data_IF_865772952557
#
_entry.id   IF_865772952557
#
_cell.length_a   1.000
_cell.length_b   1.000
_cell.length_c   1.000
_cell.angle_alpha   90.00
_cell.angle_beta   90.00
_cell.angle_gamma   90.00
#
_symmetry.space_group_name_H-M   'P 1'
#
loop_
_entity.id
_entity.type
_entity.pdbx_description
1 polymer ?
#
# COMPACT_ATOMS: atom_id res chain seq x y z
N UNK A 1 18.35 -6.54 0.18
CA UNK A 1 16.93 -6.05 -0.23
C UNK A 1 16.51 -5.39 -1.72
N UNK A 2 17.29 -5.02 -2.28
CA UNK A 2 17.23 -4.02 -2.98
C UNK A 2 17.50 -4.53 -4.71
N UNK A 3 18.56 -5.46 -4.73
CA UNK A 3 18.91 -6.52 -5.46
C UNK A 3 17.76 -7.94 -5.48
N UNK A 4 17.07 -8.20 -4.53
CA UNK A 4 16.09 -8.95 -4.67
C UNK A 4 14.92 -8.79 -5.71
N UNK A 5 14.52 -7.14 -5.29
CA UNK A 5 13.74 -6.55 -5.90
C UNK A 5 13.82 -6.23 -7.30
N UNK A 6 15.07 -5.98 -7.72
CA UNK A 6 15.48 -5.66 -9.17
C UNK A 6 15.96 -7.31 -9.99
N UNK A 7 16.42 -8.23 -9.04
CA UNK A 7 16.10 -9.83 -9.45
C UNK A 7 14.81 -10.03 -10.00
N UNK A 8 13.68 -9.63 -9.17
CA UNK A 8 12.00 -10.40 -9.28
C UNK A 8 11.49 -9.40 -10.15
N UNK A 9 11.80 -8.02 -10.88
CA UNK A 9 11.22 -7.34 -11.62
C UNK A 9 12.11 -7.76 -12.89
N UNK A 10 13.31 -7.92 -12.72
CA UNK A 10 13.88 -8.67 -14.31
C UNK A 10 13.41 -9.81 -14.62
N UNK A 11 13.43 -11.22 -13.76
CA UNK A 11 13.38 -12.17 -13.98
C UNK A 11 12.40 -13.05 -12.65
N UNK A 12 10.73 -12.43 -13.42
CA UNK A 12 9.74 -12.59 -12.47
C UNK A 12 9.15 -14.39 -12.73
N UNK A 13 9.67 -14.74 -13.51
CA UNK A 13 9.56 -16.35 -13.21
C UNK A 13 10.41 -17.12 -12.57
N UNK A 14 11.47 -16.81 -12.61
CA UNK A 14 12.41 -17.23 -11.69
C UNK A 14 12.48 -17.29 -10.43
N UNK A 15 11.98 -16.01 -10.08
CA UNK A 15 12.14 -15.70 -8.72
C UNK A 15 11.05 -16.10 -8.16
N UNK A 16 9.89 -16.68 -8.80
CA UNK A 16 8.72 -16.96 -8.90
C UNK A 16 8.59 -18.50 -8.16
N UNK A 17 9.60 -18.96 -7.71
CA UNK A 17 10.40 -20.57 -7.49
C UNK A 17 9.76 -20.76 -5.99
N UNK A 18 9.22 -21.68 -5.99
CA UNK A 18 8.56 -21.87 -4.38
C UNK A 18 9.32 -21.88 -3.41
N UNK A 19 11.00 -21.84 -3.55
CA UNK A 19 12.02 -22.09 -2.57
C UNK A 19 12.21 -20.65 -2.01
N UNK A 20 11.94 -19.30 -3.66
CA UNK A 20 12.60 -18.05 -2.97
C UNK A 20 10.97 -17.17 -2.73
N UNK A 21 10.10 -17.33 -3.47
CA UNK A 21 9.46 -15.86 -3.38
C UNK A 21 8.48 -15.86 -2.39
N UNK A 22 7.81 -17.05 -1.71
CA UNK A 22 7.30 -17.26 -0.40
C UNK A 22 8.20 -16.67 0.66
N UNK A 23 9.39 -17.50 1.24
CA UNK A 23 10.40 -16.89 1.84
C UNK A 23 10.45 -15.74 1.76
N UNK A 24 11.00 -14.68 1.15
CA UNK A 24 11.31 -13.85 0.82
C UNK A 24 10.11 -12.36 0.72
N UNK A 25 9.07 -12.70 0.33
CA UNK A 25 7.61 -11.55 0.47
C UNK A 25 7.09 -12.01 2.25
N UNK A 26 7.26 -13.23 2.47
CA UNK A 26 6.96 -13.37 4.11
C UNK A 26 7.79 -12.97 4.54
N UNK A 27 8.81 -12.79 4.49
CA UNK A 27 9.92 -11.46 5.25
C UNK A 27 9.56 -10.11 5.92
N UNK A 28 9.54 -9.85 3.93
CA UNK A 28 8.83 -8.37 4.33
C UNK A 28 7.89 -8.46 4.72
N UNK A 29 7.04 -8.90 4.46
CA UNK A 29 5.39 -8.71 5.02
C UNK A 29 5.60 -8.52 6.69
N UNK A 30 6.10 -9.86 7.20
CA UNK A 30 6.19 -9.48 8.44
C UNK A 30 7.38 -8.05 9.20
N UNK A 31 8.33 -7.97 8.27
CA UNK A 31 9.06 -7.07 8.74
C UNK A 31 7.89 -5.18 8.77
N UNK A 32 7.36 -5.60 7.86
CA UNK A 32 6.45 -4.03 7.58
C UNK A 32 5.35 -4.05 8.55
N UNK A 33 4.96 -5.44 9.24
CA UNK A 33 3.70 -5.48 10.19
C UNK A 33 4.29 -5.40 11.36
N UNK A 34 5.18 -5.67 11.79
CA UNK A 34 6.31 -6.01 13.06
C UNK A 34 6.23 -4.84 13.99
N UNK A 35 5.17 -4.71 15.17
CA UNK A 35 5.19 -3.48 16.21
C UNK A 35 6.32 -3.44 16.61
N UNK A 36 7.15 -3.94 17.01
CA UNK A 36 8.76 -3.86 17.50
C UNK A 36 9.83 -2.88 16.78
N UNK A 37 9.63 -2.97 15.62
CA UNK A 37 10.50 -2.44 14.28
C UNK A 37 10.21 -1.14 14.15
N UNK A 38 8.91 -0.38 15.01
CA UNK A 38 8.68 0.84 14.65
C UNK A 38 9.93 2.01 15.48
N UNK A 39 10.70 1.61 16.24
CA UNK A 39 11.96 2.17 16.85
C UNK A 39 13.46 1.79 15.75
N UNK A 40 13.34 1.28 14.79
CA UNK A 40 14.74 1.01 14.20
C UNK A 40 14.72 2.29 13.24
N UNK A 41 16.00 2.57 13.49
CA UNK A 41 16.59 3.66 12.83
C UNK A 41 16.54 3.63 10.96
N UNK A 42 16.18 2.25 10.66
CA UNK A 42 16.76 2.42 8.73
C UNK A 42 15.32 2.34 8.29
N UNK A 43 14.86 3.65 7.81
CA UNK A 43 13.73 3.44 6.87
C UNK A 43 13.79 2.93 5.66
N UNK A 44 15.21 2.93 4.99
CA UNK A 44 15.62 2.09 3.69
C UNK A 44 15.39 1.22 3.66
N UNK A 45 15.72 0.11 4.64
CA UNK A 45 15.37 -1.28 4.23
C UNK A 45 13.72 -1.47 4.69
N UNK A 46 13.03 -0.73 5.33
CA UNK A 46 11.26 -0.75 5.13
C UNK A 46 10.78 -0.16 3.64
N UNK A 47 11.65 0.39 3.32
CA UNK A 47 11.30 1.35 1.94
C UNK A 47 12.06 0.13 1.00
N UNK A 48 12.95 -0.71 0.91
CA UNK A 48 12.98 -2.30 0.27
C UNK A 48 12.40 -3.14 0.30
N UNK A 49 11.37 -3.33 1.66
CA UNK A 49 10.78 -4.58 1.79
C UNK A 49 8.91 -4.10 1.44
N UNK A 50 8.89 -2.59 1.42
CA UNK A 50 7.48 -2.27 0.93
C UNK A 50 7.61 -2.51 -1.11
N UNK A 51 8.97 -1.94 -1.21
CA UNK A 51 9.19 -1.83 -2.78
C UNK A 51 9.15 -3.56 -3.44
N UNK A 52 9.58 -4.22 -2.45
CA UNK A 52 9.53 -6.10 -2.90
C UNK A 52 8.00 -6.14 -2.75
N UNK A 53 7.35 -6.02 -1.99
CA UNK A 53 6.13 -6.58 -1.69
C UNK A 53 5.12 -6.13 -2.94
N UNK A 54 5.22 -4.43 -3.05
CA UNK A 54 4.50 -3.98 -4.60
C UNK A 54 4.90 -4.50 -6.08
N UNK A 55 6.13 -4.90 -6.12
CA UNK A 55 7.01 -5.43 -7.54
C UNK A 55 6.01 -6.49 -7.13
N UNK A 56 5.65 -7.90 -6.42
CA UNK A 56 5.25 -8.98 -7.18
C UNK A 56 4.12 -8.45 -7.00
N UNK A 57 3.33 -7.58 -6.16
CA UNK A 57 1.40 -7.39 -6.25
C UNK A 57 1.55 -6.89 -7.91
N UNK A 58 2.66 -6.13 -8.30
CA UNK A 58 1.68 -6.02 -9.61
C UNK A 58 2.81 -6.37 -10.75
N UNK A 59 3.25 -7.51 -10.21
CA UNK A 59 3.89 -8.45 -11.44
C UNK A 59 2.60 -8.79 -12.66
N UNK A 60 2.66 -8.80 -13.83
CA UNK A 60 1.61 -8.92 -14.84
C UNK A 60 1.96 -10.92 -14.95
N UNK A 61 3.05 -11.11 -14.86
CA UNK A 61 3.52 -12.53 -15.20
C UNK A 61 2.50 -13.31 -14.21
N UNK A 62 2.54 -12.66 -13.16
CA UNK A 62 1.69 -13.77 -11.48
C UNK A 62 0.22 -13.26 -11.81
N UNK A 63 -0.58 -12.97 -12.92
CA UNK A 63 -1.55 -12.81 -12.77
C UNK A 63 -2.50 -13.99 -13.56
N UNK A 64 -3.15 -14.71 -13.39
CA UNK A 64 -3.84 -15.43 -14.53
C UNK A 64 -4.16 -15.12 -15.51
N UNK A 65 -3.28 -15.65 -16.89
CA UNK A 65 -3.93 -14.80 -18.04
C UNK A 65 -5.22 -15.93 -18.47
N UNK A 66 -6.61 -14.96 -18.86
CA UNK A 66 -7.69 -15.02 -19.06
C UNK A 66 -7.71 -15.52 -20.60
N UNK A 67 -6.53 -15.92 -21.30
CA UNK A 67 -6.63 -15.64 -23.03
C UNK A 67 -7.44 -17.15 -23.32
N UNK A 68 -8.14 -16.92 -23.73
CA UNK A 68 -9.08 -17.97 -24.28
C UNK A 68 -8.44 -18.71 -25.62
N UNK A 69 -9.04 -19.98 -25.35
CA UNK A 69 -8.55 -21.63 -25.97
C UNK A 69 -8.37 -21.20 -27.17
N UNK A 70 -7.34 -21.50 -27.84
CA UNK A 70 -6.51 -21.77 -29.16
C UNK A 70 -6.14 -23.27 -28.96
N UNK A 71 -7.32 -24.15 -29.18
CA UNK A 71 -6.80 -25.55 -29.16
C UNK A 71 -6.54 -25.72 -30.37
N UNK A 72 -4.70 -25.76 -30.54
CA UNK A 72 -4.39 -26.66 -31.25
C UNK A 72 -2.80 -26.84 -31.23
N UNK A 73 -2.16 -28.26 -31.39
CA UNK A 73 -1.13 -28.29 -31.61
C UNK A 73 -0.51 -29.91 -30.35
N UNK A 74 -0.03 -30.41 -30.54
CA UNK A 74 0.55 -31.65 -29.42
C UNK A 74 1.69 -31.41 -28.55
N UNK A 75 2.10 -30.43 -28.32
CA UNK A 75 3.28 -30.19 -27.20
C UNK A 75 2.90 -28.96 -25.85
N UNK A 76 3.51 -29.15 -24.85
CA UNK A 76 3.24 -28.29 -23.81
C UNK A 76 4.07 -26.95 -24.77
N UNK A 77 3.38 -26.08 -25.33
CA UNK A 77 3.58 -24.58 -25.79
C UNK A 77 4.52 -24.29 -24.94
N UNK A 78 5.83 -23.24 -25.23
CA UNK A 78 6.14 -22.01 -24.12
C UNK A 78 5.09 -21.36 -23.50
N UNK A 79 3.73 -20.88 -23.92
CA UNK A 79 2.74 -20.55 -23.58
C UNK A 79 2.34 -21.02 -22.62
N UNK A 80 1.75 -22.06 -22.80
CA UNK A 80 1.17 -23.41 -21.23
C UNK A 80 2.00 -23.57 -20.31
N UNK A 81 3.20 -23.64 -20.63
CA UNK A 81 4.40 -23.46 -19.31
C UNK A 81 4.49 -21.98 -18.78
N UNK A 82 4.39 -21.29 -19.76
CA UNK A 82 4.42 -19.43 -18.92
C UNK A 82 3.11 -19.11 -17.67
N UNK A 83 1.83 -20.42 -18.94
CA UNK A 83 0.16 -19.84 -17.87
C UNK A 83 0.80 -20.94 -16.45
N UNK A 84 1.02 -22.22 -16.51
CA UNK A 84 1.27 -22.98 -15.41
C UNK A 84 2.09 -22.70 -14.04
N UNK A 85 3.22 -21.40 -14.79
CA UNK A 85 3.75 -21.15 -14.05
C UNK A 85 3.37 -19.70 -13.20
N UNK A 86 2.81 -19.32 -14.06
CA UNK A 86 1.84 -17.98 -13.71
C UNK A 86 0.67 -18.49 -12.83
N UNK A 87 -0.15 -19.49 -12.84
CA UNK A 87 -0.79 -19.61 -12.03
C UNK A 87 -0.19 -20.21 -10.66
N UNK A 88 0.61 -20.92 -10.27
CA UNK A 88 1.50 -21.68 -9.52
C UNK A 88 1.76 -20.31 -8.45
N UNK A 89 2.67 -19.56 -9.12
CA UNK A 89 2.91 -18.14 -8.53
C UNK A 89 1.55 -17.52 -8.07
N UNK A 90 0.98 -17.34 -8.78
CA UNK A 90 -0.67 -16.93 -8.23
C UNK A 90 -1.00 -16.80 -6.66
N UNK A 91 -0.93 -18.72 -7.06
CA UNK A 91 -1.89 -19.51 -6.04
C UNK A 91 -0.63 -19.35 -4.32
N UNK A 92 0.76 -19.31 -4.93
CA UNK A 92 1.79 -18.40 -3.61
C UNK A 92 1.47 -17.39 -2.90
N UNK A 93 0.93 -16.78 -3.78
CA UNK A 93 0.82 -14.58 -3.69
C UNK A 93 0.37 -14.82 -2.89
N UNK A 94 -1.34 -15.51 -3.42
CA UNK A 94 -2.33 -15.39 -2.68
C UNK A 94 -2.50 -16.24 -1.23
N UNK A 95 -2.01 -17.34 -0.86
CA UNK A 95 -1.34 -18.32 0.24
C UNK A 95 -0.63 -17.19 1.07
N UNK A 96 -0.07 -16.42 0.90
CA UNK A 96 1.03 -15.61 1.92
C UNK A 96 0.36 -14.45 2.16
N UNK A 97 -1.38 -13.99 1.28
CA UNK A 97 -1.94 -12.81 1.88
C UNK A 97 -3.25 -13.18 1.82
N UNK A 98 -3.66 -14.23 2.91
CA UNK A 98 -4.77 -14.14 3.77
C UNK A 98 -5.12 -13.03 3.59
N UNK A 99 -6.86 -12.67 3.66
CA UNK A 99 -7.65 -11.52 3.95
C UNK A 99 -7.18 -10.97 5.47
N UNK A 100 -7.18 -11.67 6.26
CA UNK A 100 -6.79 -10.98 7.79
C UNK A 100 -5.16 -10.54 7.35
N UNK A 101 -4.33 -10.57 6.90
CA UNK A 101 -2.95 -10.30 6.79
C UNK A 101 -3.43 -9.25 6.31
N UNK A 102 -4.19 -9.22 4.57
CA UNK A 102 -4.39 -8.30 3.46
C UNK A 102 -4.95 -6.67 4.57
N UNK A 103 -6.15 -6.87 5.49
CA UNK A 103 -6.46 -5.79 6.50
C UNK A 103 -5.56 -5.46 7.28
N UNK A 104 -4.81 -6.51 8.02
CA UNK A 104 -3.88 -6.26 9.03
C UNK A 104 -3.04 -5.06 8.10
N UNK A 105 -2.16 -5.47 6.90
CA UNK A 105 -1.02 -4.79 6.01
C UNK A 105 -2.17 -2.96 6.06
N UNK A 106 -3.10 -3.29 5.66
CA UNK A 106 -3.86 -2.04 4.98
C UNK A 106 -3.58 -1.25 6.17
N UNK A 107 -4.35 -1.47 7.78
CA UNK A 107 -4.34 -1.13 9.01
C UNK A 107 -3.11 -0.36 9.06
N UNK A 108 -1.92 -1.16 9.09
CA UNK A 108 -0.54 -0.90 9.29
C UNK A 108 0.19 0.33 8.29
N UNK A 109 -0.27 0.49 6.78
CA UNK A 109 0.05 1.63 5.93
C UNK A 109 -0.50 2.81 6.84
N UNK A 110 -1.86 2.64 6.80
CA UNK A 110 -2.69 4.12 7.08
C UNK A 110 -2.58 4.41 8.14
N UNK A 111 -2.49 3.24 9.38
CA UNK A 111 -2.10 4.43 10.44
C UNK A 111 -0.60 4.29 11.31
N UNK A 112 0.34 4.08 10.63
CA UNK A 112 1.59 4.17 11.02
C UNK A 112 2.52 4.80 10.10
N UNK A 113 2.11 4.11 9.12
CA UNK A 113 3.48 5.19 7.49
C UNK A 113 3.11 5.98 6.75
N UNK A 114 1.67 6.36 6.79
CA UNK A 114 0.80 7.48 6.57
C UNK A 114 0.90 8.80 7.44
N UNK A 115 1.52 8.34 8.56
CA UNK A 115 1.06 9.46 9.52
C UNK A 115 2.66 10.14 9.60
N UNK A 116 2.41 11.60 9.48
CA UNK A 116 3.75 12.32 9.58
C UNK A 116 4.31 12.40 11.03
N UNK A 117 5.59 12.13 10.62
CA UNK A 117 6.75 12.41 11.49
C UNK A 117 7.06 13.35 12.27
N UNK A 118 7.29 13.80 13.27
CA UNK A 118 8.25 14.65 14.04
C UNK A 118 9.23 15.55 12.70
N UNK A 119 9.61 14.60 12.23
CA UNK A 119 10.57 15.27 11.33
C UNK A 119 10.22 15.86 10.03
N UNK A 120 9.22 15.18 9.93
CA UNK A 120 8.37 15.97 8.57
C UNK A 120 7.65 16.92 9.40
N UNK A 121 7.30 17.40 10.37
CA UNK A 121 6.55 18.73 10.37
C UNK A 121 7.56 19.60 10.91
N UNK A 122 9.17 19.32 11.43
CA UNK A 122 9.58 19.76 11.41
C UNK A 122 10.62 20.46 10.05
N UNK A 123 10.57 19.68 9.13
CA UNK A 123 10.89 20.32 7.69
C UNK A 123 10.06 21.12 7.40
N UNK A 124 8.90 21.12 7.24
CA UNK A 124 7.67 21.78 6.76
C UNK A 124 7.63 22.72 7.76
N UNK A 125 7.36 23.33 8.85
CA UNK A 125 7.92 24.47 9.83
C UNK A 125 8.82 25.29 9.26
N UNK A 126 10.12 24.62 9.14
CA UNK A 126 11.49 25.78 8.94
C UNK A 126 10.87 25.68 7.10
N UNK A 127 10.58 25.25 6.50
CA UNK A 127 10.33 25.81 5.03
C UNK A 127 9.24 24.97 4.19
N UNK A 128 8.21 25.83 4.41
CA UNK A 128 7.02 24.76 3.78
C UNK A 128 6.99 25.18 1.94
N UNK A 129 8.18 26.11 1.56
CA UNK A 129 7.72 25.78 0.22
C UNK A 129 8.64 24.97 -0.32
N UNK A 130 9.72 24.89 0.51
CA UNK A 130 10.92 23.51 -0.14
C UNK A 130 10.18 22.15 0.23
N UNK A 131 9.56 22.16 1.30
CA UNK A 131 8.84 20.93 1.55
C UNK A 131 7.84 20.41 0.53
N UNK A 132 6.67 21.71 0.08
CA UNK A 132 6.25 21.35 -0.74
C UNK A 132 6.71 21.15 -2.61
N UNK A 133 7.86 21.52 -2.51
CA UNK A 133 8.56 21.16 -3.82
C UNK A 133 9.23 19.92 -3.77
N UNK A 134 9.76 19.64 -2.52
CA UNK A 134 10.80 18.26 -2.36
C UNK A 134 9.52 17.25 -2.64
N UNK A 135 8.23 16.76 -2.01
CA UNK A 135 6.91 16.15 -2.52
C UNK A 135 6.33 15.87 -3.75
N UNK A 136 6.90 16.93 -4.54
CA UNK A 136 6.61 16.85 -5.85
C UNK A 136 7.49 16.20 -7.05
N UNK A 137 8.55 16.50 -6.44
CA UNK A 137 9.89 15.51 -7.32
C UNK A 137 10.51 14.23 -6.53
N UNK A 138 9.83 13.87 -5.69
CA UNK A 138 10.58 12.76 -4.83
C UNK A 138 9.95 11.76 -5.82
N UNK A 139 10.52 10.48 -5.86
CA UNK A 139 10.17 9.36 -6.35
C UNK A 139 9.80 8.39 -4.70
N UNK A 140 8.56 7.91 -5.63
CA UNK A 140 7.78 7.27 -4.37
C UNK A 140 8.75 6.02 -3.30
N UNK A 141 9.76 5.42 -4.13
CA UNK A 141 10.73 4.44 -3.44
C UNK A 141 11.96 5.33 -2.84
N UNK A 142 11.89 6.27 -2.42
CA UNK A 142 12.90 7.39 -1.79
C UNK A 142 12.49 7.84 -0.27
N UNK A 143 11.32 8.03 0.05
CA UNK A 143 11.03 8.05 1.52
C UNK A 143 9.80 7.39 1.58
N UNK A 144 9.74 7.16 2.94
CA UNK A 144 8.98 6.15 3.91
C UNK A 144 7.48 5.43 3.26
N UNK A 145 6.79 7.25 3.60
CA UNK A 145 5.41 7.44 3.60
C UNK A 145 4.96 7.56 1.84
N UNK A 146 5.75 8.06 1.37
CA UNK A 146 5.61 7.86 -0.43
C UNK A 146 5.47 5.91 -0.93
N UNK A 147 6.42 5.52 -0.39
CA UNK A 147 6.32 4.11 -0.35
C UNK A 147 5.52 3.28 -0.02
N UNK A 148 4.93 3.81 1.33
CA UNK A 148 3.65 3.18 1.71
C UNK A 148 2.42 3.50 1.11
N UNK A 149 2.41 4.76 0.47
CA UNK A 149 0.78 4.84 -0.30
C UNK A 149 1.51 4.10 -1.41
N UNK A 150 2.65 4.10 -1.63
CA UNK A 150 2.60 3.15 -3.43
C UNK A 150 1.97 1.81 -3.41
N UNK A 151 2.50 1.27 -2.12
CA UNK A 151 2.44 0.02 -1.85
C UNK A 151 0.98 -0.02 -1.76
N UNK A 152 -0.03 0.79 -0.69
CA UNK A 152 -1.22 0.78 -0.24
C UNK A 152 -2.60 1.04 -1.24
N UNK A 153 -1.72 1.67 -2.65
CA UNK A 153 -2.73 1.49 -4.30
C UNK A 153 -2.44 0.53 -4.82
N UNK A 154 -1.53 -0.03 -4.89
CA UNK A 154 -1.52 -1.74 -5.29
C UNK A 154 -1.87 -2.50 -4.17
N UNK A 155 -1.96 -2.74 -3.24
CA UNK A 155 -2.58 -3.36 -2.28
C UNK A 155 -4.22 -3.08 -2.86
N UNK A 156 -4.94 -2.03 -2.72
CA UNK A 156 -6.38 -1.68 -3.00
C UNK A 156 -6.73 -2.12 -4.37
N UNK A 157 -5.97 -2.01 -5.42
CA UNK A 157 -6.37 -2.36 -6.66
C UNK A 157 -6.63 -3.91 -7.09
N UNK A 158 -5.73 -4.56 -5.73
CA UNK A 158 -5.87 -6.26 -6.29
C UNK A 158 -7.36 -6.61 -5.23
N UNK A 159 -7.26 -5.87 -4.04
CA UNK A 159 -8.50 -6.38 -2.97
C UNK A 159 -9.51 -5.09 -2.40
N UNK A 160 -9.97 -4.08 -3.51
CA UNK A 160 -10.76 -3.66 -3.38
C UNK A 160 -12.19 -3.55 -2.13
N UNK A 161 -12.61 -4.72 -2.80
CA UNK A 161 -14.11 -5.24 -1.94
C UNK A 161 -13.89 -6.26 -0.63
N UNK A 162 -12.44 -6.10 -0.38
CA UNK A 162 -12.65 -6.11 1.11
C UNK A 162 -11.74 -4.97 1.64
N UNK A 163 -10.96 -4.38 1.06
CA UNK A 163 -10.14 -3.23 2.19
C UNK A 163 -11.25 -1.53 1.63
N UNK A 164 -12.70 -1.77 0.69
CA UNK A 164 -12.84 -0.66 0.61
C UNK A 164 -13.98 -0.21 2.06
N UNK A 165 -14.36 -1.17 2.79
CA UNK A 165 -15.39 -0.97 4.33
C UNK A 165 -14.02 -1.01 5.32
N UNK A 166 -13.18 -1.33 4.70
CA UNK A 166 -12.36 -0.98 6.09
C UNK A 166 -11.31 0.17 5.66
N UNK A 167 -11.20 0.76 5.22
CA UNK A 167 -11.10 1.89 5.03
C UNK A 167 -11.83 3.32 5.51
N UNK A 168 -13.46 2.61 5.05
CA UNK A 168 -14.48 4.20 5.56
C UNK A 168 -14.34 3.72 6.85
N UNK A 169 -14.10 2.50 7.38
CA UNK A 169 -13.90 2.07 9.07
C UNK A 169 -13.02 3.44 9.31
N UNK A 170 -11.46 2.78 8.76
CA UNK A 170 -10.30 3.88 9.43
C UNK A 170 -11.42 5.95 9.16
N UNK A 171 -11.61 6.10 8.52
CA UNK A 171 -11.87 7.39 8.29
C UNK A 171 -12.92 7.90 9.34
N UNK A 172 -13.53 6.93 9.75
CA UNK A 172 -14.78 7.42 10.46
C UNK A 172 -14.65 6.97 12.11
N UNK A 173 -13.37 6.49 12.33
CA UNK A 173 -12.99 6.30 13.51
C UNK A 173 -11.89 7.65 13.79
N UNK A 174 -11.06 7.77 12.38
CA UNK A 174 -10.34 9.06 12.91
C UNK A 174 -10.98 10.67 12.96
N UNK A 175 -12.18 10.66 12.29
CA UNK A 175 -12.74 11.37 12.31
C UNK A 175 -13.79 11.70 13.38
N UNK A 176 -14.30 10.29 14.30
CA UNK A 176 -15.04 10.64 15.49
C UNK A 176 -13.80 11.11 16.64
N UNK A 177 -13.16 10.41 16.00
CA UNK A 177 -11.45 10.47 17.60
C UNK A 177 -11.03 11.84 17.80
N UNK A 178 -11.33 13.06 16.56
CA UNK A 178 -10.46 13.97 16.12
C UNK A 178 -11.69 15.48 16.48
N UNK A 179 -11.39 16.05 17.69
CA UNK A 179 -12.26 17.13 17.83
C UNK A 179 -12.72 18.22 17.07
N UNK A 180 -13.68 19.03 17.02
CA UNK A 180 -14.04 19.94 15.64
C UNK A 180 -12.91 20.83 15.62
N UNK A 181 -12.20 21.56 16.99
CA UNK A 181 -11.42 22.65 17.13
C UNK A 181 -9.99 22.19 17.42
N UNK A 182 -9.20 21.67 16.46
CA UNK A 182 -7.65 21.60 17.71
C UNK A 182 -7.07 22.49 16.98
N UNK A 183 -6.29 23.21 18.14
CA UNK A 183 -5.37 23.98 18.45
C UNK A 183 -3.72 23.76 18.06
N UNK A 184 -3.51 22.38 18.48
CA UNK A 184 -2.32 21.70 18.85
C UNK A 184 -1.98 20.58 17.67
N UNK A 185 -1.58 20.11 17.08
CA UNK A 185 -0.96 18.80 16.14
C UNK A 185 -1.37 17.63 16.88
N UNK A 186 -2.20 16.97 17.38
CA UNK A 186 -2.61 15.99 18.04
C UNK A 186 -2.47 14.58 17.06
N UNK A 187 -1.94 13.76 17.61
CA UNK A 187 -1.65 12.33 17.41
C UNK A 187 -3.08 11.76 15.81
N UNK A 188 -4.00 12.10 17.22
CA UNK A 188 -5.33 12.17 16.25
C UNK A 188 -5.75 12.64 15.34
N UNK A 189 -5.26 14.11 14.92
CA UNK A 189 -5.21 15.11 14.26
C UNK A 189 -4.42 14.52 12.59
N UNK A 190 -3.35 13.73 12.52
CA UNK A 190 -2.35 13.08 12.11
C UNK A 190 -2.94 11.88 11.66
N UNK A 191 -3.34 10.86 12.13
CA UNK A 191 -4.35 9.84 11.90
C UNK A 191 -5.18 10.33 10.87
N UNK A 192 -6.13 11.20 11.17
CA UNK A 192 -7.35 11.62 10.14
C UNK A 192 -6.82 12.57 8.79
N UNK A 193 -5.19 12.88 9.19
CA UNK A 193 -4.50 13.60 7.91
C UNK A 193 -4.13 12.29 7.14
N UNK A 194 -3.58 11.38 7.55
CA UNK A 194 -3.56 9.84 7.30
C UNK A 194 -4.77 9.32 6.28
N UNK A 195 -6.05 9.35 7.47
CA UNK A 195 -7.20 8.72 6.82
C UNK A 195 -7.77 9.39 5.19
N UNK A 196 -7.51 10.59 5.61
CA UNK A 196 -8.17 11.76 4.19
C UNK A 196 -6.66 11.12 2.87
N UNK A 197 -6.18 11.32 3.34
CA UNK A 197 -4.56 10.66 2.44
C UNK A 197 -5.55 9.29 1.66
N UNK A 198 -5.37 8.42 2.74
CA UNK A 198 -5.82 7.40 2.21
C UNK A 198 -7.05 7.02 1.21
N UNK A 199 -7.82 7.61 1.78
CA UNK A 199 -9.81 8.13 1.00
C UNK A 199 -9.41 8.12 -0.04
N UNK A 200 -8.58 9.85 -0.18
CA UNK A 200 -8.08 10.16 -1.54
C UNK A 200 -7.31 9.45 -2.25
N UNK A 201 -6.38 8.33 -2.44
CA UNK A 201 -5.82 7.88 -3.11
C UNK A 201 -6.75 7.01 -4.31
N UNK A 202 -8.28 6.45 -3.25
CA UNK A 202 -8.88 5.30 -3.50
C UNK A 202 -10.72 5.55 -3.67
N UNK A 203 -10.74 7.51 -4.14
CA UNK A 203 -12.05 8.04 -4.24
C UNK A 203 -12.70 7.39 -5.32
N UNK A 204 -11.86 7.00 -6.65
CA UNK A 204 -13.34 6.07 -7.35
C UNK A 204 -13.49 5.27 -6.71
N UNK A 205 -12.99 3.87 -5.76
CA UNK A 205 -13.97 2.98 -5.71
C UNK A 205 -14.30 3.08 -4.94
N UNK A 206 -14.24 4.03 -3.76
CA UNK A 206 -14.95 4.16 -2.30
C UNK A 206 -16.24 4.98 -2.67
N UNK A 207 -16.16 5.50 -4.20
CA UNK A 207 -17.80 6.03 -4.55
C UNK A 207 -19.40 5.38 -4.38
N UNK A 208 -18.87 3.84 -3.97
CA UNK A 208 -19.42 2.93 -3.94
C UNK A 208 -20.08 2.71 -2.16
N UNK A 209 -19.20 3.31 -1.90
CA UNK A 209 -19.05 2.64 0.02
C UNK A 209 -19.29 4.34 0.59
N UNK A 210 -19.20 5.10 0.21
CA UNK A 210 -19.66 6.62 0.77
C UNK A 210 -20.51 7.60 -0.12
N UNK A 211 -21.09 7.96 0.90
CA UNK A 211 -22.30 8.94 0.82
C UNK A 211 -21.57 10.65 0.80
N UNK A 212 -20.76 10.60 -0.19
CA UNK A 212 -20.34 11.96 -0.99
C UNK A 212 -20.66 13.14 -0.15
N UNK A 213 -22.02 13.36 0.03
CA UNK A 213 -23.04 14.51 0.88
C UNK A 213 -22.25 14.85 2.08
N UNK A 214 -22.10 13.21 3.32
CA UNK A 214 -21.58 13.82 4.82
C UNK A 214 -20.32 13.47 4.68
N UNK A 215 -19.10 13.18 3.42
CA UNK A 215 -17.74 13.88 3.76
C UNK A 215 -17.29 15.34 3.67
N UNK A 216 -17.90 15.52 2.33
CA UNK A 216 -17.81 17.10 1.79
C UNK A 216 -18.55 18.15 2.99
N UNK A 217 -19.56 17.60 4.05
CA UNK A 217 -20.32 18.35 4.74
C UNK A 217 -19.49 18.63 6.17
N UNK A 218 -18.89 17.53 6.69
CA UNK A 218 -18.12 17.12 7.66
C UNK A 218 -16.68 18.34 7.03
N UNK A 219 -15.72 17.81 6.16
CA UNK A 219 -15.23 18.94 5.27
C UNK A 219 -15.16 20.87 5.54
N UNK A 220 -16.17 21.13 5.08
CA UNK A 220 -16.82 22.20 4.93
C UNK A 220 -17.20 22.87 6.39
N UNK A 221 -17.69 22.01 7.47
CA UNK A 221 -18.21 22.34 8.70
C UNK A 221 -16.75 22.56 9.82
N UNK A 222 -15.50 21.81 9.33
CA UNK A 222 -14.32 21.91 9.45
C UNK A 222 -13.42 23.30 9.35
N UNK A 223 -13.70 23.99 7.85
CA UNK A 223 -13.32 24.87 7.47
C UNK A 223 -13.86 26.06 7.92
N UNK A 224 -15.28 25.89 8.25
CA UNK A 224 -16.27 27.29 9.09
C UNK A 224 -16.02 27.41 10.38
N UNK A 225 -15.30 26.38 11.20
CA UNK A 225 -15.39 25.90 12.37
C UNK A 225 -13.74 27.48 12.74
N UNK A 226 -13.65 27.44 11.85
CA UNK A 226 -11.93 28.20 12.09
C UNK A 226 -12.56 29.88 11.43
#
# INVERSE_FOLDING_TARGET
MKVLAVIQSRHPYSFGDKCVLPVVVDFCLNKITDPEQASLPFEEFFIQCMVMVKSVLECKEYKPSLTGRVMNENGVTFEERKKNASNTVSGIVSSLLPNERIVLLCNILVRRYFVLTASDLEEWYQNPESFHHEQDMIQWSEKLRPCAEALYMVLFENYSQLLGPIVVSILQEAMNNCPPSVTEITPALLLKDAAYAATAYVYYELSNYLNFRDCSQCSENEVKAH
#
